data_IF_476819461325
#
_entry.id   IF_476819461325
#
_cell.length_a   1.000
_cell.length_b   1.000
_cell.length_c   1.000
_cell.angle_alpha   90.00
_cell.angle_beta   90.00
_cell.angle_gamma   90.00
#
_symmetry.space_group_name_H-M   'P 1'
#
loop_
_entity.id
_entity.type
_entity.pdbx_description
1 polymer ?
#
# COMPACT_ATOMS: atom_id res chain seq x y z
N UNK A 1 -38.40 7.11 16.09
CA UNK A 1 -37.13 6.58 16.35
C UNK A 1 -37.14 5.30 17.24
N UNK A 2 -37.28 4.51 16.56
CA UNK A 2 -36.99 2.84 16.52
C UNK A 2 -35.39 2.18 16.59
N UNK A 3 -35.14 1.09 17.89
CA UNK A 3 -34.22 0.66 17.67
C UNK A 3 -34.26 -0.41 16.57
N UNK A 4 -33.12 -0.31 15.80
CA UNK A 4 -32.65 -1.32 14.67
C UNK A 4 -31.68 -2.10 14.91
N UNK A 5 -31.46 -3.33 13.93
CA UNK A 5 -30.02 -4.13 14.30
C UNK A 5 -29.51 -4.36 13.36
N UNK A 6 -28.42 -3.57 12.60
CA UNK A 6 -27.62 -3.59 11.45
C UNK A 6 -26.31 -4.53 11.06
N UNK A 7 -26.62 -5.68 10.40
CA UNK A 7 -25.44 -6.41 10.59
C UNK A 7 -24.27 -5.90 9.62
N UNK A 8 -23.23 -5.46 10.02
CA UNK A 8 -21.76 -4.98 9.60
C UNK A 8 -20.94 -6.09 9.05
N UNK A 9 -20.13 -6.08 8.01
CA UNK A 9 -18.88 -6.35 8.25
C UNK A 9 -17.90 -5.64 7.36
N UNK A 10 -16.36 -5.34 8.12
CA UNK A 10 -15.10 -4.48 7.40
C UNK A 10 -14.24 -5.09 6.29
N UNK A 11 -14.31 -4.32 4.92
CA UNK A 11 -13.67 -4.55 4.02
C UNK A 11 -12.26 -5.28 4.24
N UNK A 12 -11.71 -6.93 3.52
CA UNK A 12 -10.25 -7.39 3.99
C UNK A 12 -10.46 -8.11 5.52
N UNK A 13 -11.91 -8.17 6.02
CA UNK A 13 -11.91 -9.04 7.39
C UNK A 13 -12.60 -10.32 7.22
N UNK A 14 -12.54 -11.25 8.21
CA UNK A 14 -13.08 -12.37 8.09
C UNK A 14 -13.91 -12.22 9.12
N UNK A 15 -15.86 -11.76 8.90
CA UNK A 15 -16.41 -12.02 9.69
C UNK A 15 -17.63 -11.02 9.56
N UNK A 16 -18.70 -11.18 9.96
CA UNK A 16 -20.27 -10.09 10.02
C UNK A 16 -20.21 -9.46 11.91
N UNK A 17 -20.99 -8.60 12.18
CA UNK A 17 -21.01 -8.03 13.35
C UNK A 17 -22.24 -6.83 13.36
N UNK A 18 -23.24 -7.05 14.56
CA UNK A 18 -24.05 -6.77 14.71
C UNK A 18 -24.54 -5.14 15.61
N UNK A 19 -24.81 -4.27 14.82
CA UNK A 19 -24.58 -2.62 16.12
C UNK A 19 -26.03 -2.26 16.03
N UNK A 20 -26.69 -2.31 16.98
CA UNK A 20 -28.04 -1.75 17.74
C UNK A 20 -27.77 -0.13 17.81
N UNK A 21 -29.08 0.25 17.34
CA UNK A 21 -29.02 2.36 17.04
C UNK A 21 -30.19 2.73 16.48
N UNK A 22 -30.73 3.49 17.08
CA UNK A 22 -32.23 4.02 16.92
C UNK A 22 -31.87 4.49 15.21
N UNK A 23 -32.77 4.41 14.23
CA UNK A 23 -33.05 4.73 12.86
C UNK A 23 -33.24 6.47 12.75
N UNK A 24 -33.89 7.00 13.88
CA UNK A 24 -33.08 8.39 13.78
C UNK A 24 -32.24 9.18 13.76
N UNK A 25 -31.00 8.41 14.31
CA UNK A 25 -29.89 8.95 14.56
C UNK A 25 -29.19 9.07 13.84
N UNK A 26 -28.05 10.05 13.58
CA UNK A 26 -27.26 10.20 12.18
C UNK A 26 -26.10 9.54 11.92
N UNK A 27 -25.46 8.73 10.65
CA UNK A 27 -24.77 8.51 9.76
C UNK A 27 -23.42 8.52 10.98
N UNK A 28 -23.29 9.90 11.53
CA UNK A 28 -21.81 10.36 12.03
C UNK A 28 -22.04 8.99 13.43
N UNK A 29 -22.92 8.91 13.83
CA UNK A 29 -23.16 8.27 15.74
C UNK A 29 -23.23 7.09 14.87
N UNK A 30 -23.54 6.22 13.97
CA UNK A 30 -23.35 4.81 13.08
C UNK A 30 -22.01 4.56 13.53
N UNK A 31 -21.10 5.56 12.79
CA UNK A 31 -19.53 5.80 12.39
C UNK A 31 -18.88 4.63 13.91
N UNK A 32 -19.36 5.98 14.82
CA UNK A 32 -18.92 5.97 16.37
C UNK A 32 -19.38 4.83 17.04
N UNK A 33 -20.56 4.25 16.85
CA UNK A 33 -20.80 2.37 17.54
C UNK A 33 -19.84 1.88 16.64
N UNK A 34 -19.95 1.92 15.48
CA UNK A 34 -18.90 0.53 14.40
C UNK A 34 -17.64 0.72 15.10
N UNK A 35 -16.96 2.08 15.04
CA UNK A 35 -15.37 2.43 15.89
C UNK A 35 -15.44 1.92 16.71
N UNK A 36 -16.27 1.48 18.48
CA UNK A 36 -16.36 1.05 19.65
C UNK A 36 -16.60 -0.17 19.77
N UNK A 37 -17.39 -1.01 18.67
CA UNK A 37 -17.34 -2.46 18.35
C UNK A 37 -16.15 -2.83 18.16
N UNK A 38 -15.17 -2.50 17.47
CA UNK A 38 -13.95 -3.17 16.38
C UNK A 38 -12.99 -2.17 16.71
N UNK A 39 -12.88 -1.65 17.96
CA UNK A 39 -11.21 -1.17 18.38
C UNK A 39 -10.13 -1.67 17.97
N UNK A 40 -9.79 -3.17 17.83
CA UNK A 40 -8.78 -3.43 17.43
C UNK A 40 -8.40 -3.43 15.80
N UNK A 41 -9.51 -3.73 14.90
CA UNK A 41 -9.38 -3.39 13.71
C UNK A 41 -9.39 -1.72 12.81
N UNK A 42 -10.44 -1.00 13.73
CA UNK A 42 -10.48 0.19 13.53
C UNK A 42 -9.68 1.26 14.06
N UNK A 43 -8.60 1.31 13.63
CA UNK A 43 -7.57 2.31 14.37
C UNK A 43 -7.95 4.13 13.79
N UNK A 44 -8.73 4.40 12.72
CA UNK A 44 -8.50 5.58 12.49
C UNK A 44 -9.76 6.62 12.72
N UNK A 45 -10.04 7.73 12.76
CA UNK A 45 -11.00 8.28 13.30
C UNK A 45 -12.49 7.72 12.95
N UNK A 46 -13.52 8.03 14.15
CA UNK A 46 -14.76 7.30 13.52
C UNK A 46 -15.44 8.29 11.91
N UNK A 47 -14.97 9.34 11.89
CA UNK A 47 -15.22 10.27 10.70
C UNK A 47 -14.60 10.02 9.52
N UNK A 48 -13.50 9.18 9.37
CA UNK A 48 -13.16 8.76 8.24
C UNK A 48 -13.27 7.42 7.84
N UNK A 49 -14.20 6.61 8.37
CA UNK A 49 -14.87 5.44 8.13
C UNK A 49 -15.57 5.84 6.59
N UNK A 50 -15.70 4.94 6.02
CA UNK A 50 -16.12 4.96 4.75
C UNK A 50 -17.37 3.76 4.61
N UNK A 51 -18.47 4.68 4.60
CA UNK A 51 -19.63 3.36 4.83
C UNK A 51 -20.72 3.13 3.72
N UNK A 52 -20.42 1.82 3.12
CA UNK A 52 -21.59 1.89 1.98
C UNK A 52 -22.67 0.78 2.25
N UNK A 53 -23.85 0.67 1.99
CA UNK A 53 -25.03 0.00 1.84
C UNK A 53 -25.00 -1.16 0.85
N UNK A 54 -25.16 -1.49 0.89
CA UNK A 54 -24.78 -3.27 0.80
C UNK A 54 -26.09 -3.57 -0.38
N UNK A 55 -27.07 -3.17 -0.63
CA UNK A 55 -28.60 -2.80 -1.15
C UNK A 55 -28.58 -2.50 -2.31
N UNK A 56 -28.31 -3.82 -2.94
CA UNK A 56 -28.74 -3.81 -5.00
C UNK A 56 -29.37 -3.25 -5.74
N UNK A 57 -29.42 -2.84 -6.74
CA UNK A 57 -30.74 -2.26 -7.46
C UNK A 57 -30.83 -3.81 -7.90
N UNK A 58 -32.49 -3.96 -7.08
CA UNK A 58 -33.15 -5.18 -6.48
C UNK A 58 -33.91 -5.22 -5.76
N UNK A 59 -33.14 -4.53 -4.49
CA UNK A 59 -33.41 -4.79 -3.06
C UNK A 59 -32.96 -5.88 -2.24
N UNK A 60 -32.13 -6.62 -2.73
CA UNK A 60 -31.33 -7.54 -2.21
C UNK A 60 -30.28 -7.41 -1.69
N UNK A 61 -30.30 -7.39 -0.35
CA UNK A 61 -28.80 -6.86 0.47
C UNK A 61 -27.72 -8.30 0.44
N UNK A 62 -26.15 -8.15 0.88
CA UNK A 62 -25.60 -8.76 0.34
C UNK A 62 -25.56 -9.99 1.78
N UNK A 63 -25.07 -11.15 1.83
CA UNK A 63 -25.59 -12.33 2.83
C UNK A 63 -23.82 -11.95 3.63
N UNK A 64 -23.94 -12.92 4.82
CA UNK A 64 -22.36 -13.32 5.47
C UNK A 64 -21.63 -14.26 4.80
N UNK A 65 -22.44 -15.12 3.62
CA UNK A 65 -22.03 -15.85 2.36
C UNK A 65 -21.00 -15.32 1.32
N UNK A 66 -21.70 -14.04 1.30
CA UNK A 66 -21.15 -12.73 -0.06
C UNK A 66 -19.74 -12.91 0.63
N UNK A 67 -20.10 -11.93 1.90
CA UNK A 67 -18.77 -11.02 2.64
C UNK A 67 -17.71 -12.17 2.53
N UNK A 68 -18.03 -13.39 2.88
CA UNK A 68 -16.49 -14.69 3.17
C UNK A 68 -16.20 -15.06 2.19
N UNK A 69 -16.64 -14.86 0.71
CA UNK A 69 -16.34 -14.95 -0.36
C UNK A 69 -15.08 -14.03 -0.98
N UNK A 70 -15.30 -12.77 -0.35
CA UNK A 70 -14.41 -11.59 -0.41
C UNK A 70 -15.23 -10.77 -1.20
N UNK A 71 -15.40 -9.32 -0.71
CA UNK A 71 -15.59 -8.42 -1.69
C UNK A 71 -14.44 -7.39 -2.46
N UNK A 72 -14.40 -8.16 -3.63
CA UNK A 72 -13.33 -7.26 -4.16
C UNK A 72 -13.71 -6.30 -4.78
N UNK A 73 -15.50 -5.96 -5.07
CA UNK A 73 -15.66 -4.66 -6.01
C UNK A 73 -16.78 -3.62 -4.97
N UNK A 74 -16.31 -2.96 -5.49
CA UNK A 74 -17.34 -2.23 -4.16
C UNK A 74 -18.56 -1.26 -5.31
N UNK A 75 -17.80 -0.79 -6.87
CA UNK A 75 -18.68 -0.59 -7.39
C UNK A 75 -20.58 -0.65 -7.64
N UNK A 76 -21.42 0.20 -7.70
CA UNK A 76 -22.49 -0.20 -7.59
C UNK A 76 -22.79 -0.11 -6.22
N UNK A 77 -22.31 0.04 -4.72
CA UNK A 77 -22.74 0.12 -3.61
C UNK A 77 -22.72 1.87 -3.31
N UNK A 78 -24.29 1.78 -2.63
CA UNK A 78 -24.52 3.45 -2.45
C UNK A 78 -23.45 4.07 -0.86
N UNK A 79 -23.06 5.23 -1.14
CA UNK A 79 -21.97 5.69 -0.28
C UNK A 79 -22.66 5.85 0.74
N UNK A 80 -22.65 6.03 1.92
CA UNK A 80 -22.93 7.45 3.30
C UNK A 80 -22.05 8.09 3.31
N UNK A 81 -22.23 9.31 2.39
CA UNK A 81 -21.58 10.13 2.54
C UNK A 81 -21.98 11.15 3.07
N UNK A 82 -23.25 11.61 3.75
CA UNK A 82 -23.47 12.59 4.23
C UNK A 82 -23.82 12.51 5.76
N UNK A 83 -22.50 12.62 6.71
CA UNK A 83 -22.65 12.14 8.13
C UNK A 83 -23.62 12.84 8.85
N UNK A 84 -24.47 13.56 8.58
CA UNK A 84 -25.23 14.80 8.95
C UNK A 84 -26.77 13.95 8.92
N UNK A 85 -26.95 12.84 7.78
CA UNK A 85 -28.30 12.18 7.51
C UNK A 85 -28.64 11.57 8.70
N UNK A 86 -29.87 11.54 8.87
CA UNK A 86 -30.66 10.11 9.23
C UNK A 86 -30.63 8.95 9.15
N UNK A 87 -30.76 8.03 9.87
CA UNK A 87 -30.14 6.54 9.21
C UNK A 87 -31.50 6.24 8.73
N UNK A 88 -32.77 6.52 8.89
CA UNK A 88 -34.27 6.29 8.29
C UNK A 88 -34.39 7.02 7.00
N UNK A 89 -33.32 8.14 6.83
CA UNK A 89 -33.63 8.69 5.39
C UNK A 89 -32.43 7.95 4.15
N UNK A 90 -31.42 7.20 4.67
CA UNK A 90 -30.82 6.37 4.19
C UNK A 90 -30.96 4.67 3.73
N UNK A 91 -31.90 4.81 3.52
CA UNK A 91 -32.54 2.97 3.40
C UNK A 91 -32.19 2.30 4.03
N UNK A 92 -31.58 2.68 6.00
CA UNK A 92 -31.67 1.79 6.73
C UNK A 92 -33.05 2.20 7.99
N UNK A 93 -33.66 2.25 7.89
CA UNK A 93 -34.73 2.22 8.65
C UNK A 93 -35.74 1.21 9.22
N UNK A 94 -35.85 0.96 10.31
CA UNK A 94 -36.87 -0.22 10.42
C UNK A 94 -37.23 -0.93 9.70
N UNK A 95 -38.23 -0.30 8.33
CA UNK A 95 -38.92 -1.30 7.34
C UNK A 95 -38.04 -1.55 6.40
N UNK A 96 -36.86 -1.17 6.34
CA UNK A 96 -35.93 -1.60 5.35
C UNK A 96 -35.01 -2.51 5.64
N UNK A 97 -34.85 -2.68 7.33
CA UNK A 97 -33.73 -3.56 7.94
C UNK A 97 -34.75 -4.63 8.43
N UNK A 98 -36.25 -4.64 8.23
CA UNK A 98 -36.67 -5.36 8.82
C UNK A 98 -36.81 -7.07 8.12
N UNK A 99 -36.26 -7.94 8.62
CA UNK A 99 -36.15 -9.40 8.17
C UNK A 99 -36.54 -10.61 9.05
N UNK A 100 -37.80 -11.47 7.91
CA UNK A 100 -38.33 -12.55 8.84
C UNK A 100 -37.12 -13.50 8.67
N UNK A 101 -36.53 -13.30 10.07
CA UNK A 101 -35.56 -14.57 10.01
C UNK A 101 -36.06 -15.87 10.52
N UNK A 102 -35.73 -16.57 9.82
CA UNK A 102 -36.14 -18.30 9.48
C UNK A 102 -34.94 -18.98 10.32
N UNK A 103 -35.26 -19.33 11.19
CA UNK A 103 -34.41 -20.94 11.65
C UNK A 103 -33.33 -21.62 10.61
N UNK A 104 -34.25 -21.41 9.45
CA UNK A 104 -33.56 -22.36 8.21
C UNK A 104 -32.17 -20.83 7.36
N UNK A 105 -32.66 -20.05 7.58
CA UNK A 105 -31.34 -18.69 7.09
C UNK A 105 -30.07 -18.36 7.66
N UNK A 106 -30.74 -18.86 8.88
CA UNK A 106 -29.55 -18.46 10.28
C UNK A 106 -28.53 -19.74 9.88
N UNK A 107 -28.79 -20.64 10.02
CA UNK A 107 -28.41 -22.23 9.40
C UNK A 107 -27.38 -22.18 8.27
N UNK A 108 -28.10 -21.52 7.02
CA UNK A 108 -27.32 -21.12 5.78
C UNK A 108 -26.53 -19.95 5.34
N UNK A 109 -26.66 -18.90 6.85
CA UNK A 109 -25.75 -17.91 6.82
C UNK A 109 -26.32 -16.80 5.43
N UNK A 110 -27.46 -16.76 5.35
CA UNK A 110 -27.75 -15.94 4.45
C UNK A 110 -28.53 -14.59 4.92
N UNK A 111 -27.77 -14.38 6.33
CA UNK A 111 -28.13 -13.06 7.24
C UNK A 111 -27.65 -12.23 6.55
N UNK A 112 -28.33 -11.05 6.20
CA UNK A 112 -27.84 -9.94 5.51
C UNK A 112 -27.05 -8.94 6.13
N UNK A 113 -25.84 -8.56 6.07
CA UNK A 113 -25.10 -7.54 6.06
C UNK A 113 -26.16 -6.10 5.39
N UNK A 114 -26.31 -5.74 6.31
CA UNK A 114 -26.77 -4.15 5.76
C UNK A 114 -25.59 -2.99 5.46
N UNK A 115 -24.19 -2.54 5.82
CA UNK A 115 -23.63 -2.23 5.85
C UNK A 115 -22.33 -2.55 5.55
N UNK A 116 -21.41 -2.46 4.55
CA UNK A 116 -19.95 -2.38 4.71
C UNK A 116 -19.18 -1.38 5.12
N UNK A 117 -18.27 -1.42 5.99
CA UNK A 117 -17.58 -0.44 6.47
C UNK A 117 -15.85 -0.63 5.90
N UNK A 118 -15.45 -0.06 4.77
CA UNK A 118 -14.17 0.55 4.31
C UNK A 118 -13.54 1.17 6.12
N UNK A 119 -12.32 0.51 6.08
CA UNK A 119 -11.31 1.63 6.82
C UNK A 119 -10.21 1.58 5.88
N UNK A 120 -10.34 3.24 5.84
CA UNK A 120 -9.38 3.89 4.92
C UNK A 120 -8.13 3.26 5.72
N UNK A 121 -7.08 3.03 4.29
CA UNK A 121 -5.53 2.75 4.83
C UNK A 121 -4.97 4.08 5.05
N UNK A 122 -4.67 4.57 5.98
CA UNK A 122 -4.25 5.90 6.86
C UNK A 122 -3.34 5.72 5.93
N UNK A 123 -3.38 7.00 4.95
CA UNK A 123 -2.63 8.05 4.46
C UNK A 123 -1.47 8.83 5.93
N UNK A 124 -0.27 8.34 6.11
CA UNK A 124 0.19 8.68 7.60
C UNK A 124 -0.14 10.38 7.88
N UNK A 125 -0.84 10.37 8.65
CA UNK A 125 -0.99 12.21 9.09
C UNK A 125 -0.13 12.67 9.40
N UNK A 126 0.99 13.68 9.01
CA UNK A 126 1.97 14.60 9.54
C UNK A 126 2.24 13.83 10.83
N UNK A 127 3.28 13.14 11.21
CA UNK A 127 2.97 13.25 12.76
C UNK A 127 3.57 14.13 13.52
N UNK A 128 2.97 14.26 14.50
CA UNK A 128 3.59 15.16 15.89
C UNK A 128 5.14 14.23 15.65
N UNK A 129 6.24 15.16 16.15
CA UNK A 129 7.52 14.35 16.20
C UNK A 129 7.52 13.52 17.65
N UNK A 130 6.93 12.23 17.75
CA UNK A 130 7.62 11.36 18.54
C UNK A 130 8.12 10.06 18.10
N UNK A 131 8.26 9.66 17.14
CA UNK A 131 9.17 8.61 16.87
C UNK A 131 10.78 9.30 16.64
N UNK A 132 11.34 9.36 17.41
CA UNK A 132 12.70 9.27 17.71
C UNK A 132 13.44 9.30 16.64
N UNK A 133 13.84 9.93 15.50
CA UNK A 133 14.04 9.94 14.18
C UNK A 133 15.77 9.70 14.59
N UNK A 134 16.52 8.83 14.54
CA UNK A 134 17.74 8.23 14.25
C UNK A 134 18.20 9.48 12.68
N UNK A 135 19.69 10.19 12.89
CA UNK A 135 19.95 10.91 11.61
C UNK A 135 21.32 9.95 11.55
N UNK A 136 21.42 9.34 10.32
CA UNK A 136 22.41 9.09 9.96
C UNK A 136 23.00 9.60 8.99
N UNK A 137 23.96 10.40 9.01
CA UNK A 137 24.46 11.43 8.07
C UNK A 137 23.58 12.83 8.33
N UNK A 138 23.07 12.69 7.09
CA UNK A 138 21.94 13.76 7.22
C UNK A 138 20.38 13.17 6.59
N UNK A 139 20.39 11.85 7.11
CA UNK A 139 18.90 11.48 6.47
C UNK A 139 18.78 11.15 7.66
N UNK A 140 16.90 11.25 7.52
CA UNK A 140 16.17 11.23 8.76
C UNK A 140 15.48 9.29 8.88
N UNK A 141 15.97 8.39 9.23
CA UNK A 141 15.66 7.11 9.79
C UNK A 141 14.83 6.94 10.80
N UNK A 142 13.41 6.63 10.68
CA UNK A 142 12.67 5.78 11.13
C UNK A 142 12.98 4.33 12.43
N UNK A 143 12.47 4.19 13.52
CA UNK A 143 13.03 3.09 13.87
C UNK A 143 12.43 2.06 13.27
N UNK A 144 11.42 2.27 12.47
CA UNK A 144 11.14 0.88 12.06
C UNK A 144 11.88 0.16 10.84
N UNK A 145 12.79 1.43 10.48
CA UNK A 145 13.70 0.78 9.66
C UNK A 145 14.33 -0.66 10.00
N UNK A 146 14.88 -1.55 9.23
CA UNK A 146 15.75 -2.29 9.38
C UNK A 146 17.00 -1.87 9.21
N UNK A 147 18.20 -1.35 9.69
CA UNK A 147 19.35 -1.04 8.95
C UNK A 147 20.20 -1.78 9.26
N UNK A 148 21.08 -1.61 7.99
CA UNK A 148 21.99 -2.71 7.86
C UNK A 148 21.82 -4.03 7.82
N UNK A 149 20.80 -4.42 7.17
CA UNK A 149 20.74 -6.13 7.31
C UNK A 149 22.06 -6.51 5.96
N UNK A 150 22.46 -7.76 7.05
CA UNK A 150 24.32 -8.13 6.23
C UNK A 150 23.95 -8.59 5.02
N UNK A 151 22.75 -9.25 4.33
CA UNK A 151 22.96 -9.77 2.56
C UNK A 151 22.29 -8.52 1.89
N UNK A 152 21.35 -7.34 2.58
CA UNK A 152 21.55 -5.80 1.58
C UNK A 152 22.72 -4.98 1.27
N UNK A 153 23.45 -5.49 2.53
CA UNK A 153 25.01 -4.43 2.91
C UNK A 153 25.78 -5.34 1.66
N UNK A 154 26.04 -6.74 1.71
CA UNK A 154 27.10 -7.49 0.91
C UNK A 154 26.47 -7.17 -0.81
N UNK A 155 24.95 -7.23 -0.80
CA UNK A 155 24.66 -6.69 -2.34
C UNK A 155 24.75 -5.07 -2.78
N UNK A 156 24.85 -4.06 -1.52
CA UNK A 156 24.90 -2.85 -2.20
C UNK A 156 26.75 -2.37 -2.50
N UNK A 157 27.59 -3.16 -2.09
CA UNK A 157 28.60 -3.29 -1.26
C UNK A 157 29.34 -3.81 -2.98
N UNK A 158 28.94 -4.84 -3.31
CA UNK A 158 29.01 -5.09 -4.76
C UNK A 158 29.08 -4.50 -5.56
N UNK A 159 27.78 -3.56 -5.67
CA UNK A 159 27.29 -2.46 -6.87
C UNK A 159 28.44 -1.61 -6.77
N UNK A 160 28.88 -1.12 -5.44
CA UNK A 160 29.80 0.12 -4.94
C UNK A 160 31.26 -0.14 -5.92
N UNK A 161 31.63 -1.39 -5.77
CA UNK A 161 32.62 -1.87 -6.02
C UNK A 161 32.81 -2.21 -7.16
N UNK A 162 31.66 -2.71 -8.01
CA UNK A 162 31.72 -3.28 -9.18
C UNK A 162 32.06 -2.03 -10.51
N UNK A 163 33.02 -2.43 -11.33
CA UNK A 163 33.15 -1.86 -12.52
C UNK A 163 33.35 -2.31 -13.51
N UNK A 164 32.20 -3.50 -14.05
CA UNK A 164 31.85 -3.86 -15.13
C UNK A 164 31.12 -2.90 -16.17
N UNK A 165 31.95 -3.10 -17.09
CA UNK A 165 31.14 -1.95 -18.56
C UNK A 165 29.52 -2.37 -18.67
N UNK A 166 28.91 -1.04 -18.34
CA UNK A 166 27.02 -1.53 -19.17
C UNK A 166 26.81 -1.30 -20.13
N UNK A 167 27.46 -2.66 -21.40
CA UNK A 167 27.06 -2.39 -22.90
C UNK A 167 26.42 -3.56 -23.09
N UNK A 168 25.59 -3.41 -23.82
CA UNK A 168 25.13 -4.91 -24.71
C UNK A 168 25.77 -6.20 -24.44
N UNK A 169 24.96 -7.11 -24.13
CA UNK A 169 25.36 -8.24 -23.84
C UNK A 169 26.41 -8.86 -22.68
N UNK A 170 26.96 -7.56 -22.07
CA UNK A 170 27.82 -7.90 -20.98
C UNK A 170 27.02 -8.77 -19.63
N UNK A 171 27.60 -9.31 -18.34
CA UNK A 171 27.08 -9.75 -17.85
C UNK A 171 27.85 -9.10 -16.64
N UNK A 172 26.72 -9.08 -15.44
CA UNK A 172 27.16 -8.52 -14.40
C UNK A 172 26.95 -9.29 -13.59
N UNK A 173 27.97 -9.89 -12.41
CA UNK A 173 27.91 -11.08 -11.98
C UNK A 173 27.91 -10.60 -10.37
N UNK A 174 27.30 -11.09 -9.22
CA UNK A 174 27.69 -10.53 -7.81
C UNK A 174 28.70 -11.52 -7.55
N UNK A 175 29.20 -11.26 -6.51
CA UNK A 175 30.21 -12.57 -5.84
C UNK A 175 29.30 -13.31 -4.92
N UNK A 176 30.08 -14.69 -4.39
CA UNK A 176 29.31 -15.72 -4.53
C UNK A 176 28.71 -15.32 -2.79
N UNK A 177 27.64 -16.23 -2.68
CA UNK A 177 26.00 -16.17 -1.61
C UNK A 177 26.02 -14.64 -1.51
N UNK A 178 25.77 -13.81 -2.69
CA UNK A 178 25.43 -12.57 -2.90
C UNK A 178 23.99 -12.63 -3.75
N UNK A 179 23.33 -11.97 -3.28
CA UNK A 179 21.92 -11.61 -4.34
C UNK A 179 21.60 -10.52 -4.26
N UNK A 180 20.91 -10.07 -5.39
CA UNK A 180 19.79 -9.19 -5.78
C UNK A 180 18.88 -8.43 -4.44
N UNK A 181 19.16 -7.21 -4.00
CA UNK A 181 18.08 -6.59 -2.91
C UNK A 181 18.35 -7.76 -1.48
N UNK A 182 19.61 -9.03 -1.52
CA UNK A 182 19.93 -9.47 -0.71
C UNK A 182 18.80 -10.52 -0.49
N UNK A 183 18.22 -10.82 -0.98
CA UNK A 183 17.27 -12.42 -1.53
C UNK A 183 17.74 -13.29 -2.57
N UNK A 184 17.54 -14.70 -2.81
CA UNK A 184 17.85 -15.45 -3.75
C UNK A 184 16.96 -15.84 -4.85
N UNK A 185 15.87 -15.22 -4.50
CA UNK A 185 14.78 -14.84 -5.57
C UNK A 185 15.13 -14.56 -6.70
N UNK A 186 15.72 -12.86 -6.74
CA UNK A 186 16.18 -12.20 -7.83
C UNK A 186 17.56 -12.91 -8.39
N UNK A 187 18.15 -13.95 -7.85
CA UNK A 187 19.16 -14.03 -8.22
C UNK A 187 20.47 -13.52 -7.81
N UNK A 188 21.75 -13.33 -8.80
CA UNK A 188 22.88 -13.00 -8.26
C UNK A 188 23.84 -12.35 -9.40
N UNK A 189 22.79 -12.46 -10.76
CA UNK A 189 23.18 -12.10 -12.45
C UNK A 189 22.02 -11.16 -12.67
N UNK A 190 23.00 -10.14 -13.23
CA UNK A 190 22.41 -9.05 -14.43
C UNK A 190 22.48 -9.24 -16.09
N UNK A 191 21.90 -9.50 -17.04
CA UNK A 191 22.34 -9.37 -18.38
C UNK A 191 22.12 -8.09 -18.63
N UNK A 192 22.78 -7.43 -19.42
CA UNK A 192 22.81 -6.22 -19.80
C UNK A 192 22.57 -6.38 -21.34
N UNK A 193 20.94 -6.09 -21.57
CA UNK A 193 20.20 -6.55 -22.82
C UNK A 193 20.62 -4.85 -23.67
N UNK A 194 20.83 -5.12 -25.40
CA UNK A 194 20.78 -4.76 -26.33
C UNK A 194 20.63 -3.12 -25.93
N UNK A 195 18.95 -2.67 -25.46
CA UNK A 195 18.60 -1.39 -25.05
C UNK A 195 18.84 -0.93 -23.78
N UNK A 196 19.48 -1.43 -23.28
CA UNK A 196 19.68 -0.53 -21.78
C UNK A 196 20.42 0.65 -21.73
N UNK A 197 21.60 0.13 -22.50
CA UNK A 197 22.48 1.72 -22.58
C UNK A 197 21.88 2.96 -23.05
N UNK A 198 21.30 2.81 -24.38
CA UNK A 198 20.23 3.72 -24.55
C UNK A 198 19.51 4.21 -24.37
N UNK A 199 18.81 3.16 -23.07
CA UNK A 199 17.11 3.74 -22.44
C UNK A 199 17.90 4.29 -21.05
N UNK A 200 19.09 3.68 -20.83
CA UNK A 200 19.66 4.72 -20.00
C UNK A 200 19.50 5.98 -19.90
N UNK A 201 20.41 6.28 -21.22
CA UNK A 201 20.54 8.06 -21.64
C UNK A 201 19.21 8.77 -21.69
N UNK A 202 18.36 8.11 -22.26
CA UNK A 202 16.79 9.15 -22.18
C UNK A 202 16.58 9.35 -20.74
N UNK A 203 16.62 8.34 -19.67
CA UNK A 203 15.95 8.44 -18.21
C UNK A 203 16.97 9.24 -17.89
N UNK A 204 18.31 9.69 -18.20
CA UNK A 204 19.05 10.85 -17.24
C UNK A 204 18.86 12.40 -18.11
N UNK A 205 18.21 12.14 -19.26
CA UNK A 205 17.86 13.35 -19.99
C UNK A 205 16.91 13.68 -19.39
N UNK A 206 15.60 12.88 -18.99
CA UNK A 206 14.03 13.25 -18.12
C UNK A 206 14.71 13.55 -16.87
N UNK A 207 15.33 12.54 -15.99
CA UNK A 207 15.88 13.26 -14.46
C UNK A 207 16.76 14.39 -14.09
N UNK A 208 17.81 14.70 -15.16
CA UNK A 208 18.43 15.83 -15.42
C UNK A 208 17.68 17.11 -16.42
N UNK A 209 16.22 16.95 -16.42
CA UNK A 209 15.86 18.20 -17.29
C UNK A 209 15.64 19.30 -16.10
N UNK A 210 16.12 20.41 -17.00
CA UNK A 210 16.20 22.10 -15.33
C UNK A 210 15.08 22.36 -15.42
N UNK A 211 13.83 22.52 -16.56
CA UNK A 211 12.61 22.60 -16.25
C UNK A 211 11.88 21.68 -14.94
N UNK A 212 11.69 20.55 -15.29
CA UNK A 212 11.46 19.38 -14.01
C UNK A 212 11.95 19.45 -12.57
N UNK A 213 13.62 19.12 -12.98
CA UNK A 213 14.67 19.38 -11.70
C UNK A 213 14.06 18.08 -10.86
N UNK A 214 13.49 16.82 -10.84
CA UNK A 214 12.36 16.11 -10.13
C UNK A 214 13.52 14.45 -10.43
N UNK A 215 14.41 14.25 -9.84
CA UNK A 215 14.95 12.62 -9.38
C UNK A 215 14.44 11.68 -9.61
N UNK A 216 13.17 11.72 -9.76
CA UNK A 216 11.63 10.43 -9.45
C UNK A 216 11.92 9.82 -11.13
N UNK A 217 12.23 8.58 -10.94
CA UNK A 217 11.99 8.03 -12.19
C UNK A 217 10.68 6.35 -11.87
N UNK A 218 10.00 6.31 -12.78
CA UNK A 218 8.71 5.43 -12.59
C UNK A 218 8.85 4.66 -13.95
N UNK A 219 9.12 3.69 -13.98
CA UNK A 219 8.99 2.42 -14.80
C UNK A 219 8.02 1.80 -15.44
N UNK A 220 7.16 1.74 -16.51
CA UNK A 220 6.28 1.79 -16.92
C UNK A 220 6.37 0.47 -18.15
N UNK A 221 6.03 -0.46 -18.67
CA UNK A 221 5.60 -1.14 -19.42
C UNK A 221 5.14 -2.91 -19.04
N UNK A 222 4.81 -3.65 -20.38
CA UNK A 222 4.02 -4.80 -20.16
C UNK A 222 5.33 -5.68 -18.93
N UNK A 223 4.10 -6.91 -18.25
CA UNK A 223 4.36 -7.78 -17.35
C UNK A 223 5.85 -8.47 -18.11
N UNK A 224 7.00 -8.72 -17.04
CA UNK A 224 7.31 -9.85 -18.42
C UNK A 224 8.81 -9.29 -18.92
N UNK A 225 8.57 -8.29 -19.61
CA UNK A 225 9.58 -7.25 -20.28
C UNK A 225 10.80 -7.19 -19.58
N UNK A 226 11.11 -7.19 -18.71
CA UNK A 226 12.62 -6.90 -17.85
C UNK A 226 12.87 -5.53 -17.15
N UNK A 227 11.57 -5.03 -16.66
CA UNK A 227 11.96 -3.55 -16.31
C UNK A 227 12.09 -3.68 -14.55
N UNK A 228 12.23 -5.15 -13.52
CA UNK A 228 13.10 -5.14 -12.95
C UNK A 228 14.48 -5.46 -12.89
N UNK A 229 15.35 -5.73 -13.56
CA UNK A 229 16.57 -5.82 -14.06
C UNK A 229 17.04 -4.60 -14.62
N UNK A 230 16.46 -3.91 -15.47
CA UNK A 230 16.96 -2.21 -15.80
C UNK A 230 17.06 -1.54 -14.90
N UNK A 231 15.90 -1.84 -13.51
CA UNK A 231 16.40 -1.25 -12.23
C UNK A 231 17.07 -1.09 -11.76
N UNK A 232 18.00 -2.84 -11.73
CA UNK A 232 19.12 -2.79 -11.09
C UNK A 232 20.02 -2.41 -12.06
N UNK A 233 19.70 -1.99 -12.97
CA UNK A 233 21.20 -1.58 -13.94
C UNK A 233 21.44 -0.43 -13.26
N UNK A 234 20.30 0.35 -13.25
CA UNK A 234 19.55 1.95 -12.74
C UNK A 234 20.64 2.09 -11.15
N UNK A 235 20.02 1.10 -10.23
CA UNK A 235 20.53 0.60 -9.20
C UNK A 235 22.15 1.02 -9.19
N UNK A 236 23.01 0.63 -10.41
CA UNK A 236 24.55 0.01 -10.28
C UNK A 236 24.83 1.31 -10.77
N UNK A 237 24.19 1.82 -11.81
CA UNK A 237 25.10 3.21 -12.35
C UNK A 237 24.38 4.23 -10.91
N UNK A 238 23.52 4.44 -10.52
CA UNK A 238 23.32 4.99 -9.35
C UNK A 238 24.69 5.06 -8.15
N UNK A 239 24.52 3.95 -7.90
CA UNK A 239 25.56 3.54 -6.76
C UNK A 239 27.03 3.93 -7.11
N UNK A 240 27.60 3.66 -8.46
CA UNK A 240 28.78 4.43 -9.07
C UNK A 240 29.06 5.65 -8.94
N UNK A 241 28.03 6.52 -9.45
CA UNK A 241 27.67 7.92 -9.10
C UNK A 241 27.61 8.61 -7.56
N UNK A 242 27.50 7.41 -6.20
CA UNK A 242 27.84 7.95 -5.11
C UNK A 242 26.25 8.75 -4.92
N UNK A 243 25.24 8.03 -5.76
CA UNK A 243 23.92 8.99 -5.48
C UNK A 243 22.99 8.18 -3.94
N UNK A 244 22.05 8.78 -3.51
CA UNK A 244 21.35 8.24 -2.34
C UNK A 244 19.82 7.82 -3.43
N UNK A 245 19.95 6.35 -3.36
CA UNK A 245 18.64 5.94 -3.77
C UNK A 245 17.87 5.38 -2.89
N UNK A 246 16.56 5.31 -3.27
CA UNK A 246 15.21 4.78 -2.71
C UNK A 246 14.46 3.91 -3.67
N UNK A 247 14.91 3.15 -3.72
CA UNK A 247 14.06 2.00 -4.48
C UNK A 247 12.96 1.29 -3.86
N UNK A 248 11.86 1.06 -4.82
CA UNK A 248 10.74 0.59 -4.36
C UNK A 248 10.51 -0.78 -5.13
N UNK A 249 10.49 -2.42 -4.56
CA UNK A 249 10.36 -3.33 -5.03
C UNK A 249 8.64 -3.97 -4.99
N UNK A 250 8.21 -3.66 -6.10
CA UNK A 250 6.62 -4.01 -6.21
C UNK A 250 6.79 -5.81 -6.11
N UNK A 251 7.59 -6.54 -6.21
CA UNK A 251 7.98 -8.02 -5.65
C UNK A 251 7.64 -8.04 -4.02
N UNK A 252 8.53 -7.26 -3.76
CA UNK A 252 8.82 -7.57 -2.38
C UNK A 252 8.03 -6.91 -1.53
N UNK A 253 6.91 -5.80 -1.81
CA UNK A 253 5.83 -4.70 -1.22
C UNK A 253 7.03 -4.09 -0.29
N UNK A 254 7.92 -3.44 -0.79
CA UNK A 254 9.43 -3.11 0.48
C UNK A 254 10.09 -1.51 -0.40
N UNK A 255 9.94 -0.92 1.03
CA UNK A 255 11.58 0.50 0.28
C UNK A 255 12.96 -0.22 0.66
N UNK A 256 13.71 0.11 -0.63
CA UNK A 256 14.97 0.39 0.51
C UNK A 256 16.20 1.56 -0.10
N UNK A 257 16.70 1.97 1.21
CA UNK A 257 16.98 3.27 1.03
C UNK A 257 18.94 2.88 0.56
N UNK A 258 19.19 2.99 -0.18
CA UNK A 258 20.75 2.79 -0.63
C UNK A 258 21.74 3.68 -0.78
N UNK A 259 22.60 3.71 0.37
CA UNK A 259 23.75 5.19 0.30
C UNK A 259 25.42 4.55 0.27
N UNK A 260 25.54 5.75 0.19
CA UNK A 260 27.63 5.23 0.38
C UNK A 260 27.83 4.74 1.62
N UNK A 261 27.17 5.08 2.73
CA UNK A 261 27.74 4.85 4.23
C UNK A 261 26.40 3.46 4.80
N UNK A 262 25.16 3.87 4.46
CA UNK A 262 24.27 2.67 4.95
C UNK A 262 23.40 2.11 3.87
N UNK A 263 22.68 1.34 4.07
CA UNK A 263 21.81 0.93 3.28
C UNK A 263 20.62 0.38 4.78
N UNK A 264 19.17 0.77 4.20
CA UNK A 264 18.09 0.82 5.20
C UNK A 264 16.90 0.11 4.35
N UNK A 265 15.92 -0.95 5.01
CA UNK A 265 14.93 -1.85 4.85
C UNK A 265 13.89 -1.09 5.22
N UNK A 266 12.53 -0.92 4.73
CA UNK A 266 11.00 -0.23 5.44
C UNK A 266 10.05 -0.26 4.62
N UNK A 267 8.56 0.03 5.46
CA UNK A 267 7.50 0.21 4.61
C UNK A 267 7.52 1.35 3.63
N UNK A 268 6.81 1.64 3.13
CA UNK A 268 6.31 2.75 2.13
C UNK A 268 6.58 3.82 3.09
N UNK A 269 6.04 3.80 3.96
CA UNK A 269 5.74 5.55 4.91
C UNK A 269 7.35 6.24 5.28
N UNK A 270 8.03 4.90 6.04
CA UNK A 270 9.25 5.38 6.62
C UNK A 270 10.01 5.94 5.36
N UNK A 271 9.84 6.42 4.34
CA UNK A 271 10.37 6.69 3.31
C UNK A 271 10.08 8.46 2.88
N UNK A 272 8.60 8.67 3.37
CA UNK A 272 8.49 10.12 3.05
C UNK A 272 9.21 11.10 3.07
N UNK A 273 9.95 11.86 4.22
CA UNK A 273 10.19 12.97 4.63
C UNK A 273 11.93 12.40 3.62
N UNK A 274 12.54 11.15 3.22
CA UNK A 274 13.53 11.10 2.46
C UNK A 274 13.58 11.78 1.14
N UNK A 275 12.25 10.97 0.54
CA UNK A 275 11.50 11.49 -0.76
C UNK A 275 11.76 12.66 -0.80
N UNK A 276 11.32 13.72 0.37
CA UNK A 276 11.20 15.44 -0.20
C UNK A 276 12.46 16.00 -0.29
N UNK A 277 13.83 15.13 -0.22
CA UNK A 277 14.44 15.58 -0.59
C UNK A 277 15.39 15.75 -2.24
N UNK A 278 15.33 16.81 -2.73
CA UNK A 278 15.72 17.01 -3.90
C UNK A 278 16.89 15.89 -4.70
N UNK A 279 18.04 15.88 -4.01
CA UNK A 279 19.04 14.82 -4.44
C UNK A 279 18.78 13.49 -4.11
N UNK A 280 17.52 12.96 -3.55
CA UNK A 280 17.46 11.69 -3.49
C UNK A 280 16.05 11.09 -4.72
N UNK A 281 17.26 9.90 -5.59
CA UNK A 281 16.72 9.17 -6.69
C UNK A 281 15.71 8.34 -6.17
N UNK A 282 14.48 8.39 -6.70
CA UNK A 282 13.52 7.07 -6.89
C UNK A 282 13.42 6.76 -7.69
N UNK A 283 13.34 5.10 -7.61
CA UNK A 283 13.46 4.11 -8.24
C UNK A 283 11.64 3.50 -8.15
N UNK A 284 11.10 2.91 -9.21
CA UNK A 284 9.81 2.17 -9.40
C UNK A 284 9.79 1.52 -10.21
N UNK A 285 10.45 0.02 -10.57
CA UNK A 285 9.78 -0.50 -11.80
C UNK A 285 8.21 -1.14 -11.76
N UNK A 286 7.06 -0.76 -11.53
CA UNK A 286 5.82 -0.89 -11.38
C UNK A 286 5.66 -2.22 -12.63
N UNK A 287 4.65 -3.04 -11.94
CA UNK A 287 4.37 -4.33 -13.02
C UNK A 287 3.45 -4.16 -13.83
#
# INVERSE_FOLDING_TARGET
>A
MVKISLGCAIVGHAGTFDVTIDDGERVSVLKKVIKEKNPATITCDAKDLQLFLTKMEGGTWLTEADVKKGVEDLTGLKLLDVAGVPLNLVDLSEKDVRLQLTKKAVKAKTTPVHVLVVVPEELPKPHEPRDRQLVVGNIPISQSMSLNPPALVAFWKAFLNDRTEVKADALIELPRDTYLLGTSTLGSRIYIRHCYPELWKLCQQMIHDKATNTPHLVILGNPGIGKTFFGFVILLLLARAGATVVYESGLLKQRYLLTNEMVAAGSPNDFVHILQNPATYYTHPIY
#
